data_IF_914056040850
#
_entry.id   IF_914056040850
#
_cell.length_a   1.000
_cell.length_b   1.000
_cell.length_c   1.000
_cell.angle_alpha   90.00
_cell.angle_beta   90.00
_cell.angle_gamma   90.00
#
_symmetry.space_group_name_H-M   'P 1'
#
loop_
_entity.id
_entity.type
_entity.pdbx_description
1 polymer ?
#
# COMPACT_ATOMS: atom_id res chain seq x y z
N UNK A 1 35.21 8.77 -15.21
CA UNK A 1 35.97 8.62 -14.05
C UNK A 1 34.98 8.33 -12.66
N UNK A 2 35.36 6.65 -12.29
CA UNK A 2 34.55 6.00 -11.21
C UNK A 2 34.52 7.10 -10.18
N UNK A 3 33.70 8.20 -9.94
CA UNK A 3 33.87 8.96 -8.68
C UNK A 3 32.45 7.84 -8.03
N UNK A 4 34.08 7.29 -6.88
CA UNK A 4 32.96 6.44 -5.84
C UNK A 4 32.19 7.53 -4.44
N UNK A 5 31.00 7.52 -3.91
CA UNK A 5 30.39 8.30 -2.79
C UNK A 5 31.46 8.14 -1.38
N UNK A 6 30.82 9.02 -0.41
CA UNK A 6 32.19 8.66 0.40
C UNK A 6 31.35 7.66 1.15
N UNK A 7 30.59 6.82 0.97
CA UNK A 7 29.82 5.52 1.57
C UNK A 7 31.06 4.38 0.62
N UNK A 8 31.87 4.78 -0.61
CA UNK A 8 32.26 4.21 -1.27
C UNK A 8 31.38 3.07 -1.92
N UNK A 9 30.12 3.14 -2.62
CA UNK A 9 29.51 3.14 -3.72
C UNK A 9 29.48 3.83 -4.90
N UNK A 10 29.15 2.61 -5.87
CA UNK A 10 29.03 3.62 -7.09
C UNK A 10 27.74 4.39 -7.35
N UNK A 11 27.92 5.42 -7.89
CA UNK A 11 26.43 5.91 -8.36
C UNK A 11 26.11 6.04 -9.80
N UNK A 12 25.24 4.75 -10.62
CA UNK A 12 25.08 4.95 -11.68
C UNK A 12 23.66 5.53 -11.88
N UNK A 13 23.70 5.80 -13.09
CA UNK A 13 22.70 6.88 -13.22
C UNK A 13 21.78 5.57 -14.35
N UNK A 14 20.23 5.32 -13.85
CA UNK A 14 19.95 4.01 -14.98
C UNK A 14 19.88 4.82 -16.28
N UNK A 15 19.65 4.11 -17.53
CA UNK A 15 19.20 4.79 -18.55
C UNK A 15 18.21 5.16 -18.43
N UNK A 16 17.46 5.90 -19.71
CA UNK A 16 16.23 6.17 -20.18
C UNK A 16 16.17 6.42 -21.60
N UNK A 17 15.12 6.34 -22.13
CA UNK A 17 14.54 7.29 -23.36
C UNK A 17 14.94 8.28 -24.01
N UNK A 18 15.40 9.11 -24.42
CA UNK A 18 15.81 10.66 -24.90
C UNK A 18 13.85 11.20 -25.76
N UNK A 19 13.67 10.28 -26.45
CA UNK A 19 12.59 10.56 -27.00
C UNK A 19 11.47 10.41 -25.93
N UNK A 20 11.33 9.62 -25.35
CA UNK A 20 10.14 9.37 -23.92
C UNK A 20 10.37 11.00 -23.12
N UNK A 21 11.31 11.33 -22.45
CA UNK A 21 11.81 12.14 -22.16
C UNK A 21 11.47 13.59 -23.09
N UNK A 22 11.84 13.83 -23.66
CA UNK A 22 11.33 15.04 -24.53
C UNK A 22 9.92 15.18 -25.09
N UNK A 23 9.33 14.06 -25.36
CA UNK A 23 7.78 13.93 -25.20
C UNK A 23 7.16 14.36 -23.57
N UNK A 24 7.69 13.74 -22.45
CA UNK A 24 7.20 13.69 -21.77
C UNK A 24 6.88 15.42 -21.40
N UNK A 25 8.18 15.86 -21.07
CA UNK A 25 8.79 17.18 -20.80
C UNK A 25 7.44 18.20 -21.61
N UNK A 26 7.60 18.33 -22.73
CA UNK A 26 6.58 19.19 -23.61
C UNK A 26 5.42 19.04 -23.90
N UNK A 27 4.87 17.96 -23.50
CA UNK A 27 3.41 17.34 -23.35
C UNK A 27 2.65 17.58 -21.91
N UNK A 28 4.03 17.51 -21.18
CA UNK A 28 3.27 17.53 -19.33
C UNK A 28 3.88 18.68 -19.02
N UNK A 29 4.56 19.90 -19.22
CA UNK A 29 5.40 20.99 -19.16
C UNK A 29 5.99 20.78 -17.44
N UNK A 30 6.77 19.72 -17.62
CA UNK A 30 7.64 18.99 -16.49
C UNK A 30 8.63 19.56 -16.35
N UNK A 31 9.55 19.64 -15.42
CA UNK A 31 11.06 19.87 -15.44
C UNK A 31 11.67 18.22 -15.94
N UNK A 32 12.95 18.51 -16.19
CA UNK A 32 13.88 17.66 -17.15
C UNK A 32 13.89 16.52 -15.74
N UNK A 33 13.98 16.70 -14.76
CA UNK A 33 14.23 15.70 -13.93
C UNK A 33 13.08 14.56 -13.33
N UNK A 34 11.75 14.96 -13.02
CA UNK A 34 10.44 14.46 -13.34
C UNK A 34 10.18 13.60 -14.54
N UNK A 35 10.83 14.48 -15.41
CA UNK A 35 10.78 13.84 -16.81
C UNK A 35 11.66 12.36 -16.80
N UNK A 36 12.55 12.65 -16.49
CA UNK A 36 13.68 11.42 -16.28
C UNK A 36 13.20 10.35 -15.48
N UNK A 37 12.86 10.99 -14.61
CA UNK A 37 12.25 9.78 -13.77
C UNK A 37 11.18 8.60 -13.73
N UNK A 38 10.14 9.54 -15.03
CA UNK A 38 9.03 9.27 -15.53
C UNK A 38 9.62 8.06 -16.39
N UNK A 39 10.50 8.63 -17.06
CA UNK A 39 10.97 7.70 -18.31
C UNK A 39 11.91 6.59 -17.81
N UNK A 40 12.64 6.63 -16.81
CA UNK A 40 13.23 5.39 -16.38
C UNK A 40 12.28 4.63 -15.46
N UNK A 41 11.00 4.66 -15.15
CA UNK A 41 10.39 4.11 -14.73
C UNK A 41 9.41 3.61 -15.60
N UNK A 42 9.47 3.58 -17.00
CA UNK A 42 8.50 3.46 -18.20
C UNK A 42 7.37 3.47 -17.82
N UNK A 43 6.96 4.43 -17.37
CA UNK A 43 5.63 5.18 -17.17
C UNK A 43 4.84 5.05 -19.02
N UNK A 44 3.76 4.21 -19.17
CA UNK A 44 3.08 4.68 -20.31
C UNK A 44 2.74 6.01 -20.62
N UNK A 45 2.63 6.66 -22.17
CA UNK A 45 2.86 7.93 -22.26
C UNK A 45 0.71 8.25 -21.65
N UNK A 46 0.20 7.55 -22.60
CA UNK A 46 -1.06 7.53 -21.85
C UNK A 46 -1.51 7.17 -19.87
N UNK A 47 -0.65 6.97 -19.15
CA UNK A 47 -1.05 6.81 -17.93
C UNK A 47 -0.03 7.91 -17.53
N UNK A 48 0.55 8.76 -18.25
CA UNK A 48 0.88 10.04 -17.27
C UNK A 48 0.16 10.62 -16.70
N UNK A 49 -0.66 11.03 -17.27
CA UNK A 49 -1.48 11.71 -16.74
C UNK A 49 -2.31 11.53 -15.19
N UNK A 50 -2.68 9.89 -15.39
CA UNK A 50 -3.26 9.68 -14.29
C UNK A 50 -2.20 9.01 -12.88
N UNK A 51 -0.81 9.13 -13.15
CA UNK A 51 0.09 8.65 -12.12
C UNK A 51 0.12 10.17 -12.22
N UNK A 52 0.51 10.97 -12.48
CA UNK A 52 0.86 12.52 -11.62
C UNK A 52 -0.63 12.95 -11.00
N UNK A 53 -1.86 12.76 -11.51
CA UNK A 53 -2.88 13.20 -10.63
C UNK A 53 -3.84 11.84 -10.33
N UNK A 54 -3.48 11.06 -9.34
CA UNK A 54 -3.77 10.04 -8.84
C UNK A 54 -5.21 10.37 -8.18
N UNK A 55 -6.56 9.87 -8.42
CA UNK A 55 -7.37 9.93 -7.59
C UNK A 55 -7.77 8.54 -6.99
N UNK A 56 -8.28 8.61 -5.52
CA UNK A 56 -9.15 7.73 -5.39
C UNK A 56 -10.32 6.92 -6.21
N UNK A 57 -10.98 7.71 -6.62
CA UNK A 57 -12.36 7.23 -7.71
C UNK A 57 -11.85 6.52 -9.09
N UNK A 58 -10.58 6.90 -9.25
CA UNK A 58 -10.07 6.32 -11.04
C UNK A 58 -9.15 5.22 -10.69
N UNK A 59 -8.35 5.11 -9.33
CA UNK A 59 -7.72 3.55 -8.56
C UNK A 59 -8.07 3.14 -7.91
N UNK A 60 -8.81 3.50 -7.03
CA UNK A 60 -9.27 2.41 -6.39
C UNK A 60 -10.35 0.93 -7.00
N UNK A 61 -9.04 -0.10 -7.09
CA UNK A 61 -9.17 -1.35 -7.66
C UNK A 61 -11.30 -2.01 -6.93
N UNK A 62 -11.66 -2.76 -7.49
CA UNK A 62 -12.88 -3.72 -6.93
C UNK A 62 -12.11 -4.53 -6.02
N UNK A 63 -12.44 -4.57 -4.81
CA UNK A 63 -12.11 -5.52 -3.75
C UNK A 63 -12.44 -7.05 -4.18
N UNK A 64 -13.39 -6.81 -5.00
CA UNK A 64 -13.48 -8.57 -5.78
C UNK A 64 -12.39 -9.15 -6.56
N UNK A 65 -11.57 -8.17 -6.77
CA UNK A 65 -9.96 -8.47 -7.81
C UNK A 65 -9.05 -9.42 -6.58
N UNK A 66 -9.28 -9.24 -5.33
CA UNK A 66 -8.15 -10.20 -4.28
C UNK A 66 -8.75 -11.47 -4.53
N UNK A 67 -7.58 -12.09 -4.13
CA UNK A 67 -7.59 -13.81 -4.11
C UNK A 67 -8.29 -13.63 -2.66
N UNK A 68 -9.41 -14.67 -3.02
CA UNK A 68 -10.13 -15.05 -1.52
C UNK A 68 -11.13 -14.13 -1.33
N UNK A 69 -11.51 -13.12 -2.08
CA UNK A 69 -12.39 -12.06 -1.05
C UNK A 69 -13.63 -12.60 -1.16
N UNK A 70 -14.21 -13.38 -1.38
CA UNK A 70 -15.55 -14.04 -1.18
C UNK A 70 -15.52 -14.82 -0.10
N UNK A 71 -14.36 -15.14 -0.33
CA UNK A 71 -14.11 -16.88 1.15
C UNK A 71 -14.47 -15.92 2.21
N UNK A 72 -13.62 -14.89 2.37
CA UNK A 72 -12.85 -13.66 3.64
C UNK A 72 -14.43 -13.24 3.92
N UNK A 73 -15.24 -12.97 2.93
CA UNK A 73 -16.21 -12.03 3.38
C UNK A 73 -17.77 -12.54 3.78
N UNK A 74 -17.78 -13.98 3.22
CA UNK A 74 -18.29 -15.29 3.88
C UNK A 74 -18.29 -15.49 4.84
N UNK A 75 -16.89 -16.07 5.40
CA UNK A 75 -16.67 -16.29 6.63
C UNK A 75 -16.58 -15.54 7.97
N UNK A 76 -16.48 -13.85 7.23
CA UNK A 76 -16.99 -12.84 8.34
C UNK A 76 -18.51 -12.93 8.44
N UNK A 77 -19.54 -12.86 8.04
CA UNK A 77 -20.45 -12.73 7.30
C UNK A 77 -21.04 -13.89 8.86
N UNK A 78 -20.50 -15.41 8.55
CA UNK A 78 -20.58 -16.54 9.20
C UNK A 78 -20.60 -15.97 10.62
N UNK A 79 -19.05 -15.53 11.13
CA UNK A 79 -19.20 -14.93 12.26
C UNK A 79 -19.84 -14.20 12.84
N UNK A 80 -19.98 -13.30 12.02
CA UNK A 80 -21.70 -12.45 12.69
C UNK A 80 -22.29 -12.83 13.05
N UNK A 81 -23.39 -14.03 12.41
CA UNK A 81 -24.69 -14.50 12.48
C UNK A 81 -24.16 -15.22 13.67
N UNK A 82 -23.36 -15.88 14.08
CA UNK A 82 -23.02 -16.66 15.05
C UNK A 82 -22.26 -15.89 16.54
N UNK A 83 -22.63 -14.80 16.17
CA UNK A 83 -22.10 -14.04 17.23
C UNK A 83 -20.51 -14.34 17.97
N UNK A 84 -19.51 -14.80 16.75
CA UNK A 84 -18.57 -14.96 17.06
C UNK A 84 -17.65 -14.13 17.81
N UNK A 85 -16.06 -13.55 18.11
CA UNK A 85 -15.46 -12.97 18.62
C UNK A 85 -14.65 -12.70 17.56
N UNK A 86 -14.79 -11.79 16.68
CA UNK A 86 -13.49 -11.33 15.56
C UNK A 86 -12.32 -10.44 16.31
N UNK A 87 -11.39 -10.95 15.84
CA UNK A 87 -9.81 -10.36 15.79
C UNK A 87 -9.80 -9.79 14.91
N UNK A 88 -9.21 -8.40 14.88
CA UNK A 88 -8.29 -7.67 14.30
C UNK A 88 -7.37 -7.25 14.60
N UNK A 89 -5.92 -8.31 13.75
CA UNK A 89 -4.94 -7.76 13.82
C UNK A 89 -4.11 -7.00 13.05
N UNK A 90 -3.51 -5.84 13.81
CA UNK A 90 -3.48 -4.75 13.06
C UNK A 90 -1.91 -4.72 12.87
N UNK A 91 -1.30 -3.55 12.12
CA UNK A 91 -0.48 -3.22 12.24
C UNK A 91 0.16 -1.99 12.89
N UNK A 92 1.69 -1.41 13.12
CA UNK A 92 1.74 -0.19 13.89
C UNK A 92 2.43 1.15 12.90
N UNK A 93 2.13 0.49 11.86
CA UNK A 93 2.63 1.70 10.63
C UNK A 93 1.07 2.27 10.46
N UNK A 94 1.29 3.61 9.32
CA UNK A 94 0.30 4.18 9.15
C UNK A 94 -0.87 3.72 8.48
N UNK A 95 -0.51 2.67 7.53
CA UNK A 95 -1.11 2.17 6.74
C UNK A 95 -2.25 1.10 7.74
N UNK A 96 -1.56 0.31 8.88
CA UNK A 96 -2.01 -0.75 9.86
C UNK A 96 -2.65 0.26 10.57
N UNK A 97 -2.60 0.75 11.11
CA UNK A 97 -3.71 2.03 11.74
C UNK A 97 -4.69 2.26 11.35
N UNK A 98 -4.62 2.64 10.64
CA UNK A 98 -5.84 3.46 10.02
C UNK A 98 -6.86 2.47 9.47
N UNK A 99 -6.14 1.29 8.81
CA UNK A 99 -6.70 -0.33 8.24
C UNK A 99 -7.31 -0.59 9.36
N UNK A 100 -6.95 -0.67 10.08
CA UNK A 100 -7.51 -1.26 11.93
C UNK A 100 -8.48 -0.08 12.39
N UNK A 101 -8.53 1.06 12.65
CA UNK A 101 -9.26 2.22 12.57
C UNK A 101 -10.91 1.30 11.85
N UNK A 102 -10.42 1.91 10.56
CA UNK A 102 -11.58 1.69 9.51
C UNK A 102 -12.00 0.48 10.11
N UNK A 103 -12.13 -0.69 10.34
CA UNK A 103 -12.51 -1.91 10.84
C UNK A 103 -13.83 -1.88 11.68
N UNK A 104 -12.46 -1.50 12.54
CA UNK A 104 -12.99 -1.35 14.39
C UNK A 104 -14.10 -0.36 14.52
N UNK A 105 -14.13 0.37 13.73
CA UNK A 105 -15.07 1.83 14.00
C UNK A 105 -16.42 1.14 12.78
N UNK A 106 -16.50 0.48 11.70
CA UNK A 106 -17.12 0.08 11.20
C UNK A 106 -17.71 -1.35 12.24
N UNK A 107 -17.41 -2.18 12.84
CA UNK A 107 -17.82 -2.94 13.75
C UNK A 107 -18.33 -2.87 15.31
N UNK A 108 -17.92 -1.57 15.24
CA UNK A 108 -18.63 -0.67 16.34
C UNK A 108 -19.76 0.02 16.01
N UNK A 109 -20.00 0.85 15.10
CA UNK A 109 -21.39 0.79 14.11
C UNK A 109 -22.19 -0.18 13.83
N UNK A 110 -22.08 -1.38 14.21
CA UNK A 110 -22.49 -2.58 13.76
C UNK A 110 -22.85 -3.51 14.83
N UNK A 111 -22.15 -2.92 16.41
CA UNK A 111 -22.76 -3.04 17.43
C UNK A 111 -21.84 -4.77 17.67
N UNK A 112 -20.81 -5.26 16.74
CA UNK A 112 -20.53 -6.85 16.70
C UNK A 112 -19.26 -6.94 17.73
N UNK A 113 -19.00 -7.89 18.27
CA UNK A 113 -18.20 -8.65 19.27
C UNK A 113 -16.36 -8.71 18.30
N UNK A 114 -16.04 -7.82 18.68
CA UNK A 114 -14.92 -7.99 18.21
C UNK A 114 -13.73 -7.33 19.45
N UNK A 115 -12.11 -7.37 19.31
CA UNK A 115 -10.55 -6.69 19.56
C UNK A 115 -10.08 -6.91 18.65
N UNK A 116 -8.93 -5.47 19.23
CA UNK A 116 -7.85 -5.40 18.31
C UNK A 116 -6.85 -5.39 19.16
N UNK A 117 -6.14 -6.26 18.31
CA UNK A 117 -4.42 -5.97 18.58
C UNK A 117 -3.70 -5.34 17.64
N UNK A 118 -2.58 -4.71 18.07
CA UNK A 118 -1.30 -3.77 16.94
C UNK A 118 -0.25 -4.79 18.61
N UNK A 119 0.67 -5.07 17.39
CA UNK A 119 1.98 -6.01 18.28
C UNK A 119 2.67 -4.96 18.47
N UNK A 120 3.58 -5.10 19.45
CA UNK A 120 4.67 -3.81 20.45
C UNK A 120 5.77 -3.85 19.23
N UNK A 121 6.09 -3.09 18.17
CA UNK A 121 7.18 -3.44 17.36
C UNK A 121 8.63 -3.44 18.24
N UNK A 122 8.88 -3.43 19.35
CA UNK A 122 9.99 -3.18 20.02
C UNK A 122 10.44 -4.92 20.58
N UNK A 123 9.12 -5.40 21.33
CA UNK A 123 8.77 -6.79 21.71
C UNK A 123 8.59 -7.99 20.14
N UNK A 124 8.27 -7.45 19.89
CA UNK A 124 7.63 -8.55 19.36
C UNK A 124 7.84 -8.61 17.34
N UNK A 125 8.40 -7.46 16.83
CA UNK A 125 9.09 -7.24 15.88
C UNK A 125 7.79 -6.76 14.96
N UNK A 126 7.95 -7.26 13.70
CA UNK A 126 6.90 -7.27 12.64
C UNK A 126 6.48 -8.12 11.85
N UNK A 127 5.29 -7.91 12.13
CA UNK A 127 3.98 -8.94 11.06
C UNK A 127 3.44 -9.91 12.46
N UNK A 128 2.70 -10.80 11.96
CA UNK A 128 2.40 -11.78 13.15
C UNK A 128 3.27 -13.03 13.54
N UNK A 129 2.76 -13.18 14.65
CA UNK A 129 3.34 -14.33 15.41
C UNK A 129 2.71 -15.09 15.86
N UNK A 130 3.35 -16.64 16.22
CA UNK A 130 2.46 -17.17 16.97
C UNK A 130 1.43 -16.63 18.15
N UNK A 131 3.34 -16.34 19.02
CA UNK A 131 2.94 -15.26 19.93
C UNK A 131 1.21 -14.43 20.08
N UNK A 132 1.89 -13.51 19.48
CA UNK A 132 0.47 -12.32 18.94
C UNK A 132 -0.51 -12.80 18.52
N UNK A 133 -1.02 -14.17 18.26
CA UNK A 133 -2.04 -14.82 17.74
C UNK A 133 -2.79 -15.41 19.23
N UNK A 134 -1.95 -16.11 19.72
CA UNK A 134 -1.83 -16.57 20.94
C UNK A 134 -2.73 -15.57 22.23
N UNK A 135 -2.35 -14.23 22.11
CA UNK A 135 -2.36 -13.43 23.14
C UNK A 135 -4.02 -12.67 22.64
N UNK A 136 -4.25 -12.48 21.24
CA UNK A 136 -5.31 -12.53 20.76
C UNK A 136 -6.90 -13.20 20.82
#
# INVERSE_FOLDING_TARGET
MNTLSISGKNWILKKYNQEDLTFIKENFSLDEITSKLLSIRNIKKEEINSFLNPSIKNFLPNPNNLIDMEKSTSRTVKAIFNNEKIGIFGDYDVDGATSTALLGNYFNELNLNYEIYIPDRKKEGYGPSIKSFTEL
#
